data_IF_343485801597
#
_entry.id   IF_343485801597
#
_cell.length_a   1.000
_cell.length_b   1.000
_cell.length_c   1.000
_cell.angle_alpha   90.00
_cell.angle_beta   90.00
_cell.angle_gamma   90.00
#
_symmetry.space_group_name_H-M   'P 1'
#
loop_
_entity.id
_entity.type
_entity.pdbx_description
1 polymer ?
#
# COMPACT_ATOMS: atom_id res chain seq x y z
N UNK A 1 1.03 -17.23 -10.76
CA UNK A 1 -0.11 -17.37 -10.17
C UNK A 1 -0.12 -16.29 -8.86
N UNK A 2 0.74 -15.71 -8.36
CA UNK A 2 0.89 -14.32 -7.94
C UNK A 2 0.17 -13.52 -7.84
N UNK A 3 0.09 -13.31 -9.30
CA UNK A 3 -1.11 -11.93 -10.28
C UNK A 3 -2.52 -12.17 -9.67
N UNK A 4 -2.87 -13.51 -9.44
CA UNK A 4 -4.51 -13.17 -8.74
C UNK A 4 -4.66 -12.69 -7.42
N UNK A 5 -3.39 -12.65 -6.46
CA UNK A 5 -3.99 -12.06 -5.16
C UNK A 5 -4.17 -11.07 -5.54
N UNK A 6 -3.23 -10.35 -6.62
CA UNK A 6 -3.46 -8.88 -6.48
C UNK A 6 -4.82 -8.34 -6.94
N UNK A 7 -5.51 -9.31 -7.95
CA UNK A 7 -6.44 -9.24 -8.56
C UNK A 7 -7.63 -9.12 -7.88
N UNK A 8 -7.64 -9.96 -6.91
CA UNK A 8 -8.78 -10.30 -5.47
C UNK A 8 -8.46 -8.50 -4.59
N UNK A 9 -7.39 -8.46 -4.35
CA UNK A 9 -8.22 -7.00 -3.57
C UNK A 9 -7.90 -5.70 -4.39
N UNK A 10 -8.16 -5.49 -5.51
CA UNK A 10 -8.93 -4.60 -6.45
C UNK A 10 -10.53 -5.02 -6.74
N UNK A 11 -10.66 -6.55 -6.72
CA UNK A 11 -12.32 -6.55 -6.98
C UNK A 11 -12.55 -6.38 -5.36
N UNK A 12 -11.93 -6.23 -4.43
CA UNK A 12 -12.56 -6.48 -3.10
C UNK A 12 -12.66 -4.75 -3.18
N UNK A 13 -12.04 -4.04 -3.61
CA UNK A 13 -11.98 -2.54 -3.33
C UNK A 13 -12.96 -1.82 -4.78
N UNK A 14 -13.33 -2.53 -5.65
CA UNK A 14 -14.52 -2.27 -6.60
C UNK A 14 -15.72 -2.73 -6.02
N UNK A 15 -16.08 -3.88 -5.32
CA UNK A 15 -17.12 -4.28 -4.25
C UNK A 15 -17.44 -3.22 -3.74
N UNK A 16 -16.69 -2.95 -2.61
CA UNK A 16 -16.80 -1.59 -1.90
C UNK A 16 -17.10 -0.33 -2.52
N UNK A 17 -16.50 -0.17 -3.65
CA UNK A 17 -17.04 1.03 -4.54
C UNK A 17 -18.50 1.05 -5.24
N UNK A 18 -18.77 -0.64 -5.38
CA UNK A 18 -20.36 -0.99 -5.62
C UNK A 18 -21.04 -1.11 -5.13
N UNK A 19 -21.00 -1.18 -3.79
CA UNK A 19 -21.82 -0.53 -2.29
C UNK A 19 -22.28 1.20 -2.42
N UNK A 20 -21.51 1.63 -3.13
CA UNK A 20 -22.12 3.17 -3.25
C UNK A 20 -23.26 3.58 -4.01
N UNK A 21 -22.68 2.79 -5.16
CA UNK A 21 -23.28 3.07 -6.61
C UNK A 21 -25.27 3.07 -6.35
N UNK A 22 -25.82 2.20 -5.86
CA UNK A 22 -27.29 2.28 -5.60
C UNK A 22 -27.63 3.63 -5.37
N UNK A 23 -27.08 4.36 -4.01
CA UNK A 23 -27.84 5.71 -3.17
C UNK A 23 -27.11 6.30 -4.46
N UNK A 24 -25.59 6.31 -4.99
CA UNK A 24 -25.21 7.42 -6.09
C UNK A 24 -26.46 7.33 -6.99
N UNK A 25 -26.52 6.34 -7.90
CA UNK A 25 -27.77 6.18 -8.87
C UNK A 25 -28.98 6.41 -8.26
N UNK A 26 -29.61 6.67 -7.48
CA UNK A 26 -31.49 7.05 -6.57
C UNK A 26 -30.83 8.84 -6.75
N UNK A 27 -29.42 9.07 -6.39
CA UNK A 27 -29.74 10.93 -5.94
C UNK A 27 -28.98 11.20 -7.52
N UNK A 28 -29.31 10.72 -8.31
CA UNK A 28 -28.42 11.26 -9.46
C UNK A 28 -30.39 11.27 -10.31
N UNK A 29 -30.96 9.96 -10.02
CA UNK A 29 -32.47 9.81 -11.00
C UNK A 29 -33.08 11.40 -9.99
N UNK A 30 -33.37 11.41 -8.89
CA UNK A 30 -34.01 12.59 -8.56
C UNK A 30 -33.90 14.13 -8.82
N UNK A 31 -32.46 14.07 -9.26
CA UNK A 31 -32.00 15.26 -9.92
C UNK A 31 -31.92 15.56 -11.17
N UNK A 32 -32.29 14.35 -12.03
CA UNK A 32 -32.58 14.26 -12.94
C UNK A 32 -34.17 14.56 -13.29
N UNK A 33 -34.79 14.31 -12.81
CA UNK A 33 -36.41 14.08 -12.29
C UNK A 33 -36.61 15.58 -11.92
N UNK A 34 -36.02 16.00 -11.54
CA UNK A 34 -36.13 17.53 -10.70
C UNK A 34 -35.50 18.48 -11.53
N UNK A 35 -34.52 18.91 -12.26
CA UNK A 35 -34.31 19.37 -13.25
C UNK A 35 -35.21 19.47 -14.63
N UNK A 36 -35.16 18.25 -14.75
CA UNK A 36 -36.24 18.04 -16.24
C UNK A 36 -37.85 18.47 -16.08
N UNK A 37 -38.05 18.52 -14.88
CA UNK A 37 -39.66 18.76 -14.70
C UNK A 37 -39.57 20.07 -14.52
N UNK A 38 -38.22 20.95 -14.12
CA UNK A 38 -38.11 22.65 -14.31
C UNK A 38 -37.78 23.09 -15.62
N UNK A 39 -37.31 22.35 -16.58
CA UNK A 39 -37.05 22.61 -17.89
C UNK A 39 -38.51 22.54 -18.60
N UNK A 40 -39.60 21.35 -18.30
CA UNK A 40 -40.54 20.72 -18.91
C UNK A 40 -41.27 22.34 -18.63
N UNK A 41 -41.10 22.94 -17.41
CA UNK A 41 -42.08 23.81 -17.05
C UNK A 41 -42.28 25.34 -17.58
N UNK A 42 -40.81 25.63 -17.65
CA UNK A 42 -40.10 26.91 -18.14
C UNK A 42 -40.08 26.88 -19.72
N UNK A 43 -40.35 25.55 -20.63
CA UNK A 43 -40.48 25.74 -22.12
C UNK A 43 -41.64 25.74 -22.67
N UNK A 44 -41.64 26.24 -23.67
CA UNK A 44 -42.76 26.16 -24.79
C UNK A 44 -43.06 24.96 -24.91
N UNK A 45 -44.16 23.84 -25.07
CA UNK A 45 -44.30 22.58 -25.48
C UNK A 45 -44.30 22.49 -27.07
N UNK A 46 -43.67 23.71 -28.05
CA UNK A 46 -43.68 23.30 -29.44
C UNK A 46 -41.39 23.46 -29.39
N UNK A 47 -41.38 23.66 -27.98
CA UNK A 47 -39.89 23.37 -28.05
C UNK A 47 -39.85 21.92 -27.59
N UNK A 48 -40.16 21.65 -26.29
CA UNK A 48 -40.10 20.27 -25.70
C UNK A 48 -41.73 19.79 -25.46
N UNK A 49 -41.56 18.61 -25.78
CA UNK A 49 -42.93 18.36 -26.53
C UNK A 49 -43.43 17.09 -25.04
N UNK A 50 -42.30 16.71 -24.67
CA UNK A 50 -42.92 15.47 -23.77
C UNK A 50 -41.70 15.23 -22.51
N UNK A 51 -42.18 15.27 -21.53
CA UNK A 51 -41.49 15.11 -20.11
C UNK A 51 -40.41 14.04 -20.51
N UNK A 52 -39.98 13.35 -20.99
CA UNK A 52 -39.32 11.65 -21.41
C UNK A 52 -38.22 13.14 -22.24
N UNK A 53 -38.92 13.88 -23.10
CA UNK A 53 -37.95 14.49 -23.77
C UNK A 53 -36.63 15.59 -23.11
N UNK A 54 -37.43 16.19 -21.89
CA UNK A 54 -36.70 17.16 -20.91
C UNK A 54 -36.16 16.06 -20.05
N UNK A 55 -36.10 14.81 -19.58
CA UNK A 55 -35.42 14.13 -19.27
C UNK A 55 -34.10 13.48 -19.48
N UNK A 56 -34.55 13.57 -21.37
CA UNK A 56 -33.43 12.98 -22.37
C UNK A 56 -32.34 14.51 -22.25
N UNK A 57 -32.69 15.63 -22.38
CA UNK A 57 -31.82 16.53 -22.50
C UNK A 57 -31.11 17.05 -21.06
N UNK A 58 -31.42 16.64 -19.76
CA UNK A 58 -31.17 16.48 -18.94
C UNK A 58 -29.96 15.58 -18.67
N UNK A 59 -30.25 14.58 -18.68
CA UNK A 59 -29.32 13.18 -18.94
C UNK A 59 -27.97 13.67 -19.58
N UNK A 60 -28.86 14.36 -20.70
CA UNK A 60 -27.20 14.44 -21.70
C UNK A 60 -26.11 15.78 -21.62
N UNK A 61 -27.55 16.86 -20.43
CA UNK A 61 -26.58 17.82 -19.96
C UNK A 61 -25.66 17.36 -19.18
N UNK A 62 -25.80 16.73 -17.73
CA UNK A 62 -25.71 15.77 -16.70
C UNK A 62 -24.34 15.24 -17.17
N UNK A 63 -24.27 14.30 -17.87
CA UNK A 63 -23.14 13.63 -18.78
C UNK A 63 -22.14 14.31 -19.47
N UNK A 64 -22.58 15.48 -19.93
CA UNK A 64 -21.70 16.44 -20.60
C UNK A 64 -21.87 16.33 -22.25
N UNK A 65 -22.82 15.49 -22.57
CA UNK A 65 -22.23 15.08 -23.72
C UNK A 65 -22.77 15.84 -24.59
N UNK A 66 -24.05 16.48 -24.25
CA UNK A 66 -24.66 17.83 -25.44
C UNK A 66 -24.48 17.27 -26.93
N UNK A 67 -25.68 16.23 -27.29
CA UNK A 67 -26.24 16.36 -28.47
C UNK A 67 -26.24 17.95 -29.31
N UNK A 68 -27.17 18.48 -28.68
CA UNK A 68 -27.37 19.76 -29.21
C UNK A 68 -28.81 19.32 -30.23
N UNK A 69 -30.03 18.35 -29.85
CA UNK A 69 -30.57 18.06 -30.39
C UNK A 69 -32.13 18.78 -30.19
N UNK A 70 -31.70 19.11 -28.47
CA UNK A 70 -33.20 19.52 -27.94
C UNK A 70 -32.17 20.42 -27.14
N UNK A 71 -33.00 21.88 -27.38
CA UNK A 71 -32.26 22.90 -25.99
C UNK A 71 -33.08 23.74 -25.44
N UNK A 72 -32.92 24.08 -24.31
CA UNK A 72 -33.71 25.47 -24.04
C UNK A 72 -33.72 26.81 -25.38
N UNK A 73 -34.77 27.02 -25.32
CA UNK A 73 -34.93 28.56 -26.52
C UNK A 73 -35.36 29.86 -25.22
N UNK A 74 -36.16 29.63 -23.91
CA UNK A 74 -36.60 30.62 -23.54
C UNK A 74 -35.36 30.94 -22.25
N UNK A 75 -35.54 32.22 -22.02
CA UNK A 75 -34.43 32.73 -21.15
C UNK A 75 -34.64 31.98 -19.80
N UNK A 76 -35.64 31.42 -18.83
CA UNK A 76 -36.38 31.09 -18.02
C UNK A 76 -35.08 29.45 -18.59
N UNK A 77 -35.86 28.97 -19.34
CA UNK A 77 -34.98 27.52 -19.51
C UNK A 77 -33.58 27.46 -19.41
N UNK A 78 -33.18 28.58 -19.98
CA UNK A 78 -31.18 28.97 -20.22
C UNK A 78 -30.71 28.73 -18.58
N UNK A 79 -31.75 30.14 -17.76
CA UNK A 79 -31.37 29.89 -16.20
C UNK A 79 -31.59 28.21 -15.54
N UNK A 80 -32.34 27.35 -15.92
CA UNK A 80 -32.64 26.49 -15.45
C UNK A 80 -31.60 25.44 -15.77
N UNK A 81 -30.72 25.29 -17.14
CA UNK A 81 -29.94 24.73 -17.34
C UNK A 81 -28.70 24.98 -16.82
N UNK A 82 -27.86 26.50 -16.81
CA UNK A 82 -27.20 27.05 -15.90
C UNK A 82 -27.15 26.50 -14.72
N UNK A 83 -28.20 26.49 -13.72
CA UNK A 83 -28.25 26.07 -12.55
C UNK A 83 -28.07 24.14 -12.79
N UNK A 84 -28.69 23.65 -13.31
CA UNK A 84 -28.07 22.21 -13.99
C UNK A 84 -26.73 21.93 -14.16
N UNK A 85 -26.36 22.56 -15.01
CA UNK A 85 -25.01 22.15 -15.12
C UNK A 85 -23.59 22.76 -14.11
N UNK A 86 -24.23 23.43 -13.05
CA UNK A 86 -23.28 23.77 -12.20
C UNK A 86 -23.41 22.19 -11.16
N UNK A 87 -24.61 22.39 -10.80
CA UNK A 87 -25.64 21.07 -9.97
C UNK A 87 -24.86 19.83 -10.57
N UNK A 88 -24.57 19.72 -11.68
CA UNK A 88 -24.17 18.11 -11.89
C UNK A 88 -22.84 18.16 -12.01
N UNK A 89 -21.78 19.39 -12.38
CA UNK A 89 -20.53 19.41 -12.25
C UNK A 89 -20.01 18.64 -10.87
N UNK A 90 -20.51 19.57 -9.61
CA UNK A 90 -20.72 19.37 -8.21
C UNK A 90 -20.93 17.42 -8.40
N UNK A 91 -21.40 17.33 -8.64
CA UNK A 91 -22.64 15.45 -8.67
C UNK A 91 -21.40 15.07 -9.05
N UNK A 92 -20.55 14.91 -9.61
CA UNK A 92 -19.70 14.05 -11.04
C UNK A 92 -18.55 13.98 -10.21
N UNK A 93 -18.37 15.14 -9.41
CA UNK A 93 -16.86 14.73 -8.67
C UNK A 93 -17.31 13.42 -7.18
N UNK A 94 -18.50 13.14 -7.00
CA UNK A 94 -19.02 12.49 -6.22
C UNK A 94 -18.70 10.89 -6.39
N UNK A 95 -18.69 10.30 -7.25
CA UNK A 95 -18.45 8.90 -7.43
C UNK A 95 -16.94 8.75 -8.14
N UNK A 96 -16.32 10.40 -8.69
CA UNK A 96 -14.33 9.72 -8.82
C UNK A 96 -13.78 10.02 -7.18
N UNK A 97 -14.75 10.84 -6.70
CA UNK A 97 -14.12 10.66 -5.15
C UNK A 97 -13.95 9.33 -4.35
N UNK A 98 -15.53 8.69 -4.39
CA UNK A 98 -15.35 7.91 -4.11
C UNK A 98 -14.90 6.46 -4.03
N UNK A 99 -14.48 5.70 -5.36
CA UNK A 99 -13.73 5.56 -5.89
C UNK A 99 -12.20 5.27 -5.95
N UNK A 100 -11.83 7.26 -5.65
CA UNK A 100 -10.36 7.29 -5.78
C UNK A 100 -9.94 7.34 -4.56
N UNK A 101 -11.03 7.27 -3.39
CA UNK A 101 -10.21 6.68 -2.04
C UNK A 101 -10.61 5.46 -1.95
N UNK A 102 -11.22 4.75 -2.42
CA UNK A 102 -10.93 3.24 -2.27
C UNK A 102 -9.85 3.09 -2.64
N UNK A 103 -9.62 3.07 -3.80
CA UNK A 103 -8.17 2.42 -4.29
C UNK A 103 -7.12 3.19 -3.63
N UNK A 104 -7.16 4.55 -3.37
CA UNK A 104 -6.00 5.55 -2.26
C UNK A 104 -5.68 4.46 -0.50
N UNK A 105 -6.87 3.76 -0.29
CA UNK A 105 -6.87 2.83 0.35
C UNK A 105 -6.09 1.69 0.42
N UNK A 106 -6.69 0.82 -0.71
CA UNK A 106 -5.97 -0.08 -1.19
C UNK A 106 -4.58 0.19 -2.12
N UNK A 107 -3.95 1.00 -2.24
CA UNK A 107 -2.96 1.35 -2.45
C UNK A 107 -1.98 1.62 -1.39
N UNK A 108 -2.21 2.39 -0.57
CA UNK A 108 -1.52 2.43 0.62
C UNK A 108 -1.07 1.21 1.69
N UNK A 109 -2.33 0.02 1.70
CA UNK A 109 -2.12 -0.54 1.83
C UNK A 109 -1.27 -1.93 1.13
N UNK A 110 -1.30 -1.82 0.20
CA UNK A 110 -0.04 -2.34 -0.49
C UNK A 110 1.31 -1.98 -0.30
N UNK A 111 1.80 -0.62 -0.15
CA UNK A 111 2.64 -0.01 -0.29
C UNK A 111 3.50 -0.73 1.04
N UNK A 112 2.87 -0.19 2.18
CA UNK A 112 3.24 -0.91 3.51
C UNK A 112 3.96 -2.14 3.35
N UNK A 113 2.96 -3.22 2.82
CA UNK A 113 2.85 -4.89 2.90
C UNK A 113 4.36 -4.73 2.21
N UNK A 114 4.66 -4.56 0.85
CA UNK A 114 5.76 -4.69 0.01
C UNK A 114 7.14 -3.69 1.07
N UNK A 115 6.72 -2.76 1.32
CA UNK A 115 8.26 -2.33 2.33
C UNK A 115 8.15 -3.45 3.38
N UNK A 116 7.27 -3.84 3.80
CA UNK A 116 7.62 -4.91 5.51
C UNK A 116 8.17 -5.99 4.82
N UNK A 117 8.12 -6.55 3.29
CA UNK A 117 8.12 -8.16 2.89
C UNK A 117 9.68 -7.47 1.96
N UNK A 118 10.13 -6.49 1.45
CA UNK A 118 11.34 -5.97 1.34
C UNK A 118 12.62 -6.11 2.34
N UNK A 119 11.97 -5.36 3.71
CA UNK A 119 12.79 -5.12 4.77
C UNK A 119 13.11 -6.60 5.41
N UNK A 120 11.81 -7.59 5.41
CA UNK A 120 12.40 -9.17 6.04
C UNK A 120 12.79 -9.73 4.65
N UNK A 121 12.83 -9.77 3.31
CA UNK A 121 13.66 -10.32 2.60
C UNK A 121 15.01 -9.96 2.75
N UNK A 122 15.51 -8.74 2.93
CA UNK A 122 17.04 -8.40 2.68
C UNK A 122 17.10 -9.08 4.36
N UNK A 123 16.87 -8.98 5.42
CA UNK A 123 17.14 -9.46 6.85
C UNK A 123 17.70 -11.11 6.27
N UNK A 124 16.48 -11.64 5.80
CA UNK A 124 16.46 -13.11 5.52
C UNK A 124 18.24 -13.31 4.40
N UNK A 125 18.36 -12.48 3.69
CA UNK A 125 19.09 -12.12 2.53
C UNK A 125 20.45 -12.45 3.52
N UNK A 126 20.70 -11.92 4.41
CA UNK A 126 21.63 -11.44 5.43
C UNK A 126 22.04 -13.05 6.68
N UNK A 127 21.01 -13.59 6.55
CA UNK A 127 21.16 -14.46 7.28
C UNK A 127 20.96 -14.47 8.62
N UNK A 128 19.90 -13.59 9.19
CA UNK A 128 19.60 -13.05 10.46
C UNK A 128 18.19 -14.17 10.48
N UNK A 129 17.92 -15.22 11.15
CA UNK A 129 16.77 -16.03 11.54
C UNK A 129 16.21 -14.49 13.06
N UNK A 130 14.69 -15.44 13.15
CA UNK A 130 13.72 -14.61 13.96
C UNK A 130 14.47 -14.53 15.18
N UNK A 131 15.13 -15.17 15.44
CA UNK A 131 16.04 -14.59 16.86
C UNK A 131 17.04 -13.87 17.02
N UNK A 132 17.94 -13.52 16.03
CA UNK A 132 18.85 -12.73 15.40
C UNK A 132 18.15 -11.41 15.23
N UNK A 133 16.79 -11.26 14.75
CA UNK A 133 16.51 -9.94 14.87
C UNK A 133 16.18 -9.46 16.40
N UNK A 134 15.89 -10.40 17.66
CA UNK A 134 16.33 -9.06 18.78
C UNK A 134 17.42 -9.28 19.33
N UNK A 135 18.55 -9.40 18.68
CA UNK A 135 19.58 -8.82 18.67
C UNK A 135 19.98 -7.82 18.12
N UNK A 136 19.68 -7.42 16.41
CA UNK A 136 19.92 -6.80 16.02
C UNK A 136 18.86 -5.35 16.57
N UNK A 137 17.55 -5.63 16.73
CA UNK A 137 16.91 -4.51 17.75
C UNK A 137 17.67 -3.99 18.74
N UNK A 138 18.08 -4.55 19.69
CA UNK A 138 19.09 -3.98 20.68
C UNK A 138 20.48 -3.57 20.35
N UNK A 139 21.16 -3.65 18.93
CA UNK A 139 22.40 -3.53 18.73
C UNK A 139 22.02 -1.91 18.22
N UNK A 140 20.90 -1.36 17.89
CA UNK A 140 20.49 -0.08 17.34
C UNK A 140 19.63 0.71 18.22
N UNK A 141 19.19 0.27 19.20
CA UNK A 141 18.41 0.87 20.67
C UNK A 141 19.73 1.51 20.94
N UNK A 142 20.14 2.53 21.03
CA UNK A 142 21.43 3.48 21.51
C UNK A 142 21.27 3.57 22.73
N UNK A 143 20.35 3.85 23.13
CA UNK A 143 20.02 4.52 24.79
C UNK A 143 19.11 3.55 25.84
N UNK A 144 18.86 2.53 25.07
CA UNK A 144 18.58 0.82 25.43
C UNK A 144 17.28 1.10 26.27
N UNK A 145 16.98 1.86 25.74
CA UNK A 145 15.25 2.00 26.08
C UNK A 145 14.13 0.38 25.75
N UNK A 146 14.79 -0.55 25.05
CA UNK A 146 13.97 -1.39 25.27
C UNK A 146 12.55 -1.01 23.78
N UNK A 147 13.21 -0.21 23.17
CA UNK A 147 12.11 0.33 22.00
C UNK A 147 12.69 0.85 20.93
N UNK A 148 12.76 1.22 19.72
CA UNK A 148 12.88 1.50 18.74
C UNK A 148 12.78 3.27 18.28
N UNK A 149 13.39 4.37 18.62
CA UNK A 149 12.54 5.43 18.25
C UNK A 149 12.57 5.65 16.39
N UNK A 150 12.23 7.03 15.88
CA UNK A 150 12.15 6.87 14.68
C UNK A 150 13.81 7.19 13.76
N UNK A 151 14.46 8.08 14.80
CA UNK A 151 16.10 7.72 14.34
C UNK A 151 16.63 6.72 14.19
N UNK A 152 16.69 6.25 15.10
CA UNK A 152 17.23 4.80 15.30
C UNK A 152 16.79 3.63 14.34
N UNK A 153 15.92 3.74 14.13
CA UNK A 153 14.86 3.25 13.43
C UNK A 153 14.93 3.44 11.87
N UNK A 154 15.39 4.16 11.43
CA UNK A 154 15.41 4.75 10.11
C UNK A 154 17.65 4.44 9.81
N UNK A 155 18.51 4.64 10.90
CA UNK A 155 19.49 4.19 10.84
C UNK A 155 19.35 2.93 10.97
N UNK A 156 18.77 1.98 10.97
CA UNK A 156 18.50 0.60 11.21
C UNK A 156 18.51 0.37 9.45
N UNK A 157 17.15 0.87 9.11
CA UNK A 157 16.92 0.51 7.68
C UNK A 157 17.91 1.19 6.53
N UNK A 158 18.22 2.15 7.18
CA UNK A 158 19.30 3.16 5.89
C UNK A 158 20.81 2.40 6.11
N UNK A 159 20.81 1.44 7.20
CA UNK A 159 22.11 0.40 6.76
C UNK A 159 21.35 -0.56 5.98
N UNK A 160 20.68 -1.32 5.70
CA UNK A 160 20.06 -2.60 4.31
C UNK A 160 19.73 -1.90 3.86
N UNK A 161 20.34 -0.71 3.17
CA UNK A 161 20.53 0.26 1.96
C UNK A 161 19.34 -0.45 0.88
N UNK A 162 18.09 -0.35 1.48
CA UNK A 162 16.93 -0.54 0.93
C UNK A 162 16.22 0.65 -0.25
N UNK A 163 16.89 1.24 -0.78
CA UNK A 163 17.07 2.49 -1.62
C UNK A 163 15.64 3.21 -1.32
N UNK A 164 14.87 2.71 -0.16
CA UNK A 164 13.93 4.02 0.55
C UNK A 164 14.16 4.97 0.23
N UNK A 165 12.93 6.18 0.07
CA UNK A 165 13.26 7.56 0.23
C UNK A 165 13.03 8.05 1.81
N UNK A 166 13.35 9.03 2.71
CA UNK A 166 12.88 9.24 3.76
C UNK A 166 11.54 9.11 4.32
N UNK A 167 10.69 9.59 3.60
CA UNK A 167 8.87 9.52 3.47
C UNK A 167 8.06 8.26 4.09
N UNK A 168 9.04 7.00 2.99
CA UNK A 168 8.90 5.97 3.18
C UNK A 168 9.42 4.78 4.12
N UNK A 169 10.83 5.49 4.86
CA UNK A 169 11.03 4.83 5.69
C UNK A 169 9.85 5.52 6.98
N UNK A 170 9.32 6.40 7.24
CA UNK A 170 8.10 7.19 8.19
C UNK A 170 7.20 6.12 7.95
N UNK A 171 6.84 5.97 6.76
CA UNK A 171 5.84 5.18 6.49
C UNK A 171 6.03 3.84 6.87
N UNK A 172 6.99 3.28 6.87
CA UNK A 172 7.44 1.74 7.53
C UNK A 172 7.23 1.79 8.85
N UNK A 173 7.74 2.75 9.77
CA UNK A 173 8.10 3.04 10.98
C UNK A 173 6.28 3.11 11.92
N UNK A 174 5.80 3.60 11.10
CA UNK A 174 4.30 3.63 11.18
C UNK A 174 3.21 2.45 11.38
N UNK A 175 4.10 1.57 10.41
CA UNK A 175 3.27 0.25 10.21
C UNK A 175 3.88 -1.01 11.29
N UNK A 176 5.11 -0.78 12.00
CA UNK A 176 5.48 -1.35 12.99
C UNK A 176 4.65 -0.58 14.49
N UNK A 177 4.87 0.65 14.70
CA UNK A 177 4.40 0.79 15.95
C UNK A 177 2.68 1.03 15.76
N UNK A 178 2.21 -0.16 16.36
CA UNK A 178 0.74 -0.45 16.11
C UNK A 178 0.02 0.52 17.17
N UNK A 179 0.26 0.72 18.19
CA UNK A 179 0.22 1.13 19.29
C UNK A 179 0.09 2.94 19.46
N UNK A 180 0.97 3.58 18.48
CA UNK A 180 0.76 5.35 17.99
C UNK A 180 1.45 5.51 19.01
N UNK A 181 2.63 5.19 20.20
CA UNK A 181 3.58 5.24 21.05
C UNK A 181 4.49 6.17 20.09
N UNK A 182 4.75 6.41 18.63
CA UNK A 182 5.93 6.92 18.03
C UNK A 182 7.13 6.50 18.67
N UNK A 183 7.27 4.80 18.95
CA UNK A 183 8.03 4.04 19.45
C UNK A 183 7.78 2.96 18.94
N UNK A 184 9.11 1.79 18.72
CA UNK A 184 8.64 0.30 17.79
C UNK A 184 9.10 -0.48 19.13
N UNK A 185 8.42 -1.01 19.71
CA UNK A 185 8.89 -2.04 20.85
C UNK A 185 9.13 -3.58 20.07
N UNK A 186 10.23 -4.33 20.75
CA UNK A 186 10.57 -5.58 20.25
C UNK A 186 9.19 -6.69 20.03
N UNK A 187 8.23 -6.49 20.75
CA UNK A 187 6.79 -7.18 19.97
C UNK A 187 6.21 -7.06 19.14
N UNK A 188 6.02 -5.21 18.83
CA UNK A 188 5.97 -4.65 17.20
C UNK A 188 6.49 -5.31 16.20
N UNK A 189 7.86 -5.01 16.45
CA UNK A 189 9.07 -5.65 15.45
C UNK A 189 9.06 -6.62 14.99
N UNK A 190 8.85 -7.74 15.88
CA UNK A 190 8.72 -8.79 15.30
C UNK A 190 7.23 -9.36 14.95
N UNK A 191 6.41 -9.25 15.32
CA UNK A 191 5.10 -9.06 14.94
C UNK A 191 4.80 -8.46 13.18
N UNK A 192 5.47 -7.59 13.08
CA UNK A 192 5.15 -6.71 11.89
C UNK A 192 6.12 -7.86 10.63
N UNK A 193 7.86 -8.68 11.04
CA UNK A 193 8.41 -9.25 10.45
C UNK A 193 8.04 -10.66 10.30
N UNK A 194 7.26 -11.00 11.52
CA UNK A 194 7.16 -12.48 11.38
C UNK A 194 5.77 -12.75 12.18
N UNK A 195 4.51 -12.32 11.52
CA UNK A 195 3.28 -12.30 12.13
C UNK A 195 2.57 -14.41 11.89
N UNK A 196 3.57 -14.97 11.46
CA UNK A 196 2.99 -16.24 11.71
C UNK A 196 4.74 -17.35 12.66
N UNK A 197 5.72 -16.52 13.12
CA UNK A 197 6.18 -17.50 13.98
C UNK A 197 6.45 -16.46 15.17
N UNK A 198 5.28 -15.44 15.77
CA UNK A 198 5.45 -14.52 16.24
C UNK A 198 5.57 -15.52 18.10
N UNK A 199 3.93 -15.87 17.78
CA UNK A 199 3.75 -17.36 18.78
C UNK A 199 5.65 -18.19 19.42
N UNK A 200 5.30 -18.53 18.29
CA UNK A 200 7.28 -19.52 18.39
C UNK A 200 8.10 -18.65 19.09
N UNK A 201 8.71 -17.49 18.59
CA UNK A 201 9.51 -16.86 19.46
C UNK A 201 9.02 -16.36 20.63
N UNK A 202 7.90 -15.75 21.04
CA UNK A 202 7.79 -15.54 22.32
C UNK A 202 7.50 -16.12 23.47
N UNK A 203 6.90 -17.13 22.74
CA UNK A 203 6.94 -19.03 23.59
C UNK A 203 8.33 -19.11 24.21
N UNK A 204 9.40 -19.28 23.26
CA UNK A 204 10.55 -19.40 23.92
C UNK A 204 11.05 -18.23 24.85
N UNK A 205 10.64 -17.02 24.81
CA UNK A 205 11.48 -16.07 25.56
C UNK A 205 10.58 -16.13 27.37
N UNK A 206 9.07 -16.76 27.19
CA UNK A 206 8.30 -17.23 28.25
C UNK A 206 9.31 -18.65 28.72
N UNK A 207 9.29 -19.51 28.03
CA UNK A 207 9.81 -21.07 28.71
C UNK A 207 11.74 -20.81 28.93
N UNK A 208 11.98 -19.86 28.01
CA UNK A 208 13.60 -19.54 28.74
C UNK A 208 13.87 -18.87 29.51
N UNK A 209 12.93 -17.64 30.11
CA UNK A 209 13.23 -17.51 31.76
C UNK A 209 12.97 -18.39 32.77
N UNK A 210 12.47 -19.68 32.98
CA UNK A 210 12.60 -20.74 33.95
C UNK A 210 13.69 -21.15 33.64
N UNK A 211 14.27 -21.66 32.38
CA UNK A 211 15.68 -22.25 31.92
C UNK A 211 17.03 -21.70 31.78
N UNK A 212 17.19 -20.60 31.86
CA UNK A 212 18.13 -19.76 32.38
C UNK A 212 19.18 -19.89 33.55
N UNK A 213 18.88 -20.72 34.27
CA UNK A 213 19.48 -21.15 35.66
C UNK A 213 20.00 -22.57 35.35
N UNK A 214 19.57 -23.58 34.70
CA UNK A 214 19.84 -24.97 34.31
C UNK A 214 21.16 -24.55 33.64
N UNK A 215 20.64 -24.23 32.17
CA UNK A 215 21.32 -24.42 30.62
C UNK A 215 22.93 -23.93 30.86
N UNK A 216 23.17 -22.63 31.60
CA UNK A 216 24.61 -22.27 32.15
C UNK A 216 25.38 -22.99 32.82
N UNK A 217 25.11 -24.17 33.37
CA UNK A 217 25.84 -25.35 34.05
C UNK A 217 25.93 -26.72 33.32
N UNK A 218 25.33 -27.12 32.06
CA UNK A 218 24.79 -28.22 31.47
C UNK A 218 25.62 -27.97 30.38
N UNK A 219 25.93 -26.78 29.68
CA UNK A 219 26.83 -26.33 28.36
C UNK A 219 28.44 -25.66 28.48
N UNK A 220 29.22 -26.10 28.80
CA UNK A 220 30.36 -25.72 28.69
C UNK A 220 31.08 -25.04 27.79
N UNK A 221 30.20 -23.63 27.11
CA UNK A 221 30.58 -22.61 25.80
C UNK A 221 32.22 -22.38 26.60
N UNK A 222 33.29 -23.23 26.10
CA UNK A 222 34.54 -22.23 26.07
C UNK A 222 35.11 -21.61 25.55
N UNK A 223 35.07 -20.18 25.21
CA UNK A 223 35.95 -19.30 24.78
C UNK A 223 36.43 -20.10 23.17
N UNK A 224 35.77 -19.42 22.44
CA UNK A 224 36.51 -19.51 20.84
C UNK A 224 37.02 -18.26 20.49
N UNK A 225 38.16 -18.24 20.79
CA UNK A 225 39.49 -16.69 20.19
C UNK A 225 38.69 -15.94 19.29
N UNK A 226 38.91 -14.89 19.42
CA UNK A 226 39.08 -13.91 17.95
C UNK A 226 41.07 -13.36 17.92
N UNK A 227 41.55 -14.00 17.59
CA UNK A 227 43.34 -13.87 17.62
C UNK A 227 43.68 -13.88 15.87
N UNK A 228 43.17 -12.54 15.13
CA UNK A 228 44.10 -12.32 14.05
C UNK A 228 44.64 -11.51 14.11
N UNK A 229 46.23 -12.36 14.43
CA UNK A 229 47.57 -11.06 14.07
C UNK A 229 48.09 -11.49 13.04
N UNK A 230 49.05 -10.52 12.19
CA UNK A 230 49.28 -9.84 11.12
C UNK A 230 50.47 -11.02 10.66
N UNK A 231 50.67 -11.43 9.61
CA UNK A 231 52.13 -12.03 8.83
C UNK A 231 52.33 -12.44 7.29
N UNK A 232 53.03 -11.44 6.83
CA UNK A 232 53.48 -11.86 5.55
C UNK A 232 54.01 -12.63 4.91
N UNK A 233 54.03 -13.26 3.51
CA UNK A 233 55.00 -12.75 2.59
C UNK A 233 54.71 -14.72 1.47
N UNK A 234 54.96 -14.45 0.51
CA UNK A 234 55.62 -15.68 -0.99
C UNK A 234 54.90 -16.24 -1.28
N UNK A 235 55.05 -16.22 -2.30
CA UNK A 235 54.89 -16.68 -3.92
C UNK A 235 54.77 -17.72 -3.98
N UNK A 236 54.53 -18.14 -5.35
CA UNK A 236 54.49 -19.59 -6.04
C UNK A 236 53.59 -20.05 -6.86
N UNK A 237 53.10 -19.79 -8.26
CA UNK A 237 52.31 -20.52 -8.71
C UNK A 237 52.97 -21.60 -9.27
N UNK A 238 52.33 -22.74 -10.26
CA UNK A 238 52.15 -22.58 -11.87
C UNK A 238 50.36 -22.96 -12.01
N UNK A 239 50.34 -22.46 -12.90
CA UNK A 239 48.81 -22.95 -14.48
C UNK A 239 48.09 -24.36 -14.49
N UNK A 240 46.99 -24.27 -14.61
CA UNK A 240 46.14 -25.12 -15.77
C UNK A 240 45.20 -24.11 -15.80
N UNK A 241 44.52 -23.73 -17.10
CA UNK A 241 44.76 -24.45 -18.23
C UNK A 241 43.12 -24.85 -18.46
N UNK A 242 42.51 -24.18 -19.89
CA UNK A 242 41.25 -24.90 -20.04
C UNK A 242 39.95 -24.51 -19.44
N UNK A 243 38.75 -24.40 -20.23
CA UNK A 243 38.43 -23.87 -21.35
C UNK A 243 37.00 -23.43 -21.79
N UNK A 244 37.09 -22.48 -22.56
CA UNK A 244 35.77 -21.61 -22.51
C UNK A 244 35.08 -22.59 -24.12
N UNK A 245 33.80 -23.06 -24.22
CA UNK A 245 33.13 -22.87 -25.16
C UNK A 245 31.84 -22.11 -25.67
N UNK A 246 31.66 -20.80 -25.96
CA UNK A 246 31.06 -20.27 -26.84
C UNK A 246 30.00 -21.03 -27.56
N UNK A 247 28.92 -20.91 -27.64
CA UNK A 247 28.16 -20.87 -28.78
C UNK A 247 26.51 -20.50 -28.05
N UNK A 248 26.13 -19.16 -29.18
CA UNK A 248 25.53 -19.21 -30.43
C UNK A 248 24.43 -20.04 -30.67
N UNK A 249 23.32 -19.61 -30.43
CA UNK A 249 21.91 -20.06 -31.15
C UNK A 249 20.95 -19.43 -31.10
N UNK A 250 20.72 -18.53 -32.44
CA UNK A 250 19.70 -17.68 -32.98
C UNK A 250 18.60 -18.76 -33.36
N UNK A 251 17.26 -18.94 -33.22
CA UNK A 251 16.51 -19.58 -34.29
C UNK A 251 15.13 -18.43 -33.71
N UNK A 252 14.95 -17.90 -35.07
CA UNK A 252 13.36 -17.46 -35.38
C UNK A 252 12.30 -18.42 -35.35
N UNK A 253 10.98 -18.09 -35.20
CA UNK A 253 9.95 -18.20 -35.36
C UNK A 253 8.80 -17.50 -34.75
#
# INVERSE_FOLDING_TARGET
LRSFEKFHLLLNAFELAFEALPVLLYTLSILVLFFSALIYFAEPRTNITTLPQAVWLTITTMMTVGYGDVMPRTTSGLICTSFLIISSALYMAIPLGIVGGAFSRVWEDRDRLMLIRRTRNRLQQWGYTPKDILELFYLYDSDKSGELDLGEFSEMIGEMRLGISADRIVNLFKTFDTDGSGKVDDEEFVRALYPKGYNTIFHIKTWGADLGTEIMEFTGFGKRNTDMGNGSGGDGGPALGYDNPSSSETIDE
#
